data_IF_124398074132
#
_entry.id   IF_124398074132
#
_cell.length_a   1.000
_cell.length_b   1.000
_cell.length_c   1.000
_cell.angle_alpha   90.00
_cell.angle_beta   90.00
_cell.angle_gamma   90.00
#
_symmetry.space_group_name_H-M   'P 1'
#
loop_
_entity.id
_entity.type
_entity.pdbx_description
1 polymer ?
#
# COMPACT_ATOMS: atom_id res chain seq x y z
N UNK A 1 4.07 -4.52 3.63
CA UNK A 1 3.97 -2.94 4.08
C UNK A 1 5.16 -2.97 5.06
N UNK A 2 4.78 -3.43 5.62
CA UNK A 2 5.62 -3.16 7.65
C UNK A 2 7.15 -3.50 6.92
N UNK A 3 7.48 -4.31 5.91
CA UNK A 3 8.48 -5.52 5.46
C UNK A 3 9.18 -4.07 4.68
N UNK A 4 8.70 -3.04 4.41
CA UNK A 4 9.16 -1.57 3.44
C UNK A 4 10.12 -0.66 4.04
N UNK A 5 10.31 -0.79 5.81
CA UNK A 5 10.89 -0.22 6.36
C UNK A 5 11.59 -1.11 7.47
N UNK A 6 11.20 -1.82 7.67
CA UNK A 6 11.52 -2.91 8.90
C UNK A 6 12.22 -4.09 8.16
N UNK A 7 12.84 -5.45 8.39
CA UNK A 7 12.96 -6.35 8.82
C UNK A 7 12.28 -7.00 9.91
N UNK A 8 11.35 -8.37 9.52
CA UNK A 8 10.63 -8.93 10.63
C UNK A 8 11.12 -9.88 11.37
N UNK A 9 11.10 -10.32 12.18
CA UNK A 9 11.96 -11.46 13.13
C UNK A 9 10.71 -12.03 13.93
N UNK A 10 9.97 -13.14 13.72
CA UNK A 10 8.30 -13.69 14.61
C UNK A 10 9.16 -15.06 15.50
N UNK A 11 8.49 -14.89 16.45
CA UNK A 11 7.86 -16.31 17.27
C UNK A 11 6.68 -15.83 18.17
N UNK A 12 6.49 -17.54 18.20
CA UNK A 12 4.89 -17.73 18.54
C UNK A 12 5.18 -17.95 19.71
N UNK A 13 4.04 -17.21 20.87
CA UNK A 13 4.08 -17.97 22.19
C UNK A 13 2.70 -18.56 22.06
N UNK A 14 2.45 -19.74 23.22
CA UNK A 14 1.19 -20.64 23.17
C UNK A 14 0.73 -19.48 24.44
N UNK A 15 -1.00 -19.15 24.13
CA UNK A 15 -1.88 -18.51 25.09
C UNK A 15 -1.95 -19.00 26.48
N UNK A 16 -1.61 -20.67 26.12
CA UNK A 16 -1.51 -21.10 27.63
C UNK A 16 -0.15 -20.77 28.67
N UNK A 17 0.49 -19.75 27.93
CA UNK A 17 1.94 -19.24 29.08
C UNK A 17 1.18 -17.92 29.36
N UNK A 18 0.25 -17.77 29.41
CA UNK A 18 0.06 -16.60 30.01
C UNK A 18 -0.84 -16.90 31.39
N UNK A 19 -1.30 -15.29 31.89
CA UNK A 19 -1.85 -15.38 33.08
C UNK A 19 -2.42 -14.54 33.18
N UNK A 20 -4.26 -14.95 33.37
CA UNK A 20 -4.81 -15.69 33.03
C UNK A 20 -4.52 -15.92 31.46
N UNK A 21 -4.68 -17.50 31.11
CA UNK A 21 -4.47 -17.93 29.75
C UNK A 21 -5.46 -17.17 28.99
N UNK A 22 -4.34 -16.78 27.68
CA UNK A 22 -5.19 -16.00 26.43
C UNK A 22 -5.54 -17.48 25.52
N UNK A 23 -6.98 -16.85 25.26
CA UNK A 23 -7.58 -17.26 24.50
C UNK A 23 -6.73 -17.79 22.80
N UNK A 24 -5.97 -16.96 22.21
CA UNK A 24 -5.47 -17.21 21.13
C UNK A 24 -3.96 -17.34 21.51
N UNK A 25 -2.90 -17.69 20.47
CA UNK A 25 -1.48 -17.46 20.45
C UNK A 25 -1.16 -16.15 20.80
N UNK A 26 -0.04 -15.91 20.78
CA UNK A 26 0.59 -14.60 21.19
C UNK A 26 1.78 -14.77 20.04
N UNK A 27 2.22 -13.60 18.99
CA UNK A 27 2.84 -13.20 18.13
C UNK A 27 3.91 -12.26 18.77
N UNK A 28 5.38 -12.46 19.06
CA UNK A 28 6.53 -11.66 19.02
C UNK A 28 6.51 -11.30 18.39
N UNK A 29 6.61 -10.24 17.37
CA UNK A 29 7.77 -9.48 16.22
C UNK A 29 8.42 -8.22 17.11
N UNK A 30 9.83 -8.67 16.54
CA UNK A 30 10.47 -7.66 16.27
C UNK A 30 10.92 -7.08 14.99
N UNK A 31 10.37 -6.08 15.22
CA UNK A 31 11.01 -4.77 13.81
C UNK A 31 12.38 -4.31 13.99
N UNK A 32 13.15 -4.82 12.65
CA UNK A 32 14.74 -4.12 12.84
C UNK A 32 14.46 -3.04 11.57
N UNK A 33 14.60 -1.67 11.54
CA UNK A 33 14.96 -0.66 10.14
C UNK A 33 15.91 -1.05 9.52
N UNK A 34 15.77 -0.62 8.27
CA UNK A 34 15.80 -1.31 7.23
C UNK A 34 17.36 -0.18 7.58
N UNK A 35 18.31 -0.17 6.97
CA UNK A 35 19.34 1.31 6.23
C UNK A 35 18.52 2.48 5.71
N UNK A 36 18.00 1.84 4.32
CA UNK A 36 17.87 1.82 3.43
C UNK A 36 16.23 1.47 3.24
N UNK A 37 14.80 1.85 3.10
CA UNK A 37 13.48 1.94 3.01
C UNK A 37 13.18 1.43 1.44
N UNK A 38 12.69 0.29 1.58
CA UNK A 38 12.75 -0.58 -0.75
C UNK A 38 12.01 0.80 -0.90
N UNK A 39 10.83 1.34 -0.22
CA UNK A 39 9.97 2.37 -1.11
C UNK A 39 10.52 3.82 -0.23
N UNK A 40 11.29 4.53 -1.74
CA UNK A 40 11.77 5.51 -1.53
C UNK A 40 10.93 7.08 -2.33
N UNK A 41 9.94 6.71 -1.01
CA UNK A 41 8.53 7.75 -1.54
C UNK A 41 8.19 8.79 0.54
N UNK A 42 7.71 9.95 0.56
CA UNK A 42 7.37 10.47 1.66
C UNK A 42 6.34 9.90 1.90
N UNK A 43 6.42 9.53 3.48
CA UNK A 43 5.51 8.38 3.87
C UNK A 43 3.85 8.67 3.64
N UNK A 44 3.49 10.18 3.72
CA UNK A 44 2.29 10.70 3.41
C UNK A 44 1.69 9.90 2.03
N UNK A 45 2.71 10.13 1.22
CA UNK A 45 2.24 9.49 0.02
C UNK A 45 2.07 8.16 -0.07
N UNK A 46 3.04 7.56 0.26
CA UNK A 46 2.60 5.74 0.63
C UNK A 46 1.91 5.40 1.50
N UNK A 47 1.47 6.18 2.59
CA UNK A 47 -0.04 5.97 3.49
C UNK A 47 -1.04 6.48 2.49
N UNK A 48 -0.71 7.57 1.71
CA UNK A 48 -2.30 7.70 0.49
C UNK A 48 -2.34 6.58 -0.13
N UNK A 49 -1.38 6.38 -0.98
CA UNK A 49 -1.44 4.58 -2.06
C UNK A 49 -2.05 3.71 -1.47
N UNK A 50 -1.10 3.39 -0.20
CA UNK A 50 -2.01 2.51 0.19
C UNK A 50 -3.20 2.45 0.73
N UNK A 51 -3.97 3.17 0.94
CA UNK A 51 -5.20 3.30 1.79
C UNK A 51 -6.37 3.01 0.51
N UNK A 52 -5.90 3.71 -0.80
CA UNK A 52 -6.85 3.99 -1.80
C UNK A 52 -6.74 2.50 -2.02
N UNK A 53 -5.38 1.93 -2.79
CA UNK A 53 -5.62 0.53 -2.81
C UNK A 53 -5.98 -0.68 -2.14
N UNK A 54 -6.03 -0.62 -0.78
CA UNK A 54 -6.43 -1.70 0.12
C UNK A 54 -8.09 -1.32 0.78
N UNK A 55 -8.58 -0.08 -0.26
CA UNK A 55 -10.00 -0.13 0.33
C UNK A 55 -10.75 -1.54 -0.36
N UNK A 56 -9.94 -1.97 -0.90
CA UNK A 56 -11.19 -3.29 -1.64
C UNK A 56 -9.59 -4.65 -1.73
N UNK A 57 -9.20 -5.12 -0.72
CA UNK A 57 -8.15 -6.10 -1.31
C UNK A 57 -8.25 -7.50 -2.09
N UNK A 58 -9.88 -7.52 -2.39
CA UNK A 58 -10.16 -8.25 -3.57
C UNK A 58 -10.02 -7.91 -5.31
N UNK A 59 -10.04 -6.59 -5.28
CA UNK A 59 -10.16 -5.47 -6.47
C UNK A 59 -8.86 -6.32 -7.16
N UNK A 60 -9.03 -6.03 -8.47
CA UNK A 60 -8.30 -6.02 -9.82
C UNK A 60 -7.64 -4.89 -9.28
N UNK A 61 -6.00 -4.60 -9.95
CA UNK A 61 -5.13 -3.28 -9.36
C UNK A 61 -6.06 -1.96 -10.09
N UNK A 62 -6.28 -2.05 -11.63
CA UNK A 62 -7.31 -0.87 -12.11
C UNK A 62 -8.43 -0.18 -11.38
N UNK A 63 -9.08 -1.15 -10.61
CA UNK A 63 -10.03 -0.79 -9.29
C UNK A 63 -9.55 -0.50 -8.47
N UNK A 64 -8.72 -0.96 -7.93
CA UNK A 64 -7.94 -0.30 -6.59
C UNK A 64 -7.56 1.13 -6.78
N UNK A 65 -6.86 1.35 -7.85
CA UNK A 65 -6.29 3.11 -8.20
C UNK A 65 -7.26 3.65 -8.70
N UNK A 66 -8.25 3.38 -9.17
CA UNK A 66 -9.25 4.25 -9.57
C UNK A 66 -9.16 5.18 -7.99
N UNK A 67 -9.53 4.82 -6.81
CA UNK A 67 -9.63 5.79 -5.71
C UNK A 67 -8.33 7.11 -5.39
N UNK A 68 -7.20 6.80 -6.49
CA UNK A 68 -6.50 8.16 -6.36
C UNK A 68 -6.57 9.21 -7.10
N UNK A 69 -7.53 9.08 -7.91
CA UNK A 69 -7.79 9.87 -9.02
C UNK A 69 -9.46 10.03 -8.91
N UNK A 70 -10.03 12.13 -9.15
CA UNK A 70 -11.46 11.83 -9.70
C UNK A 70 -12.46 10.67 -10.55
N UNK A 71 -13.34 11.24 -10.68
CA UNK A 71 -14.53 10.63 -11.37
C UNK A 71 -13.83 11.18 -12.97
N UNK A 72 -14.13 10.49 -13.84
CA UNK A 72 -13.80 10.34 -15.36
C UNK A 72 -12.20 10.46 -15.67
N UNK A 73 -11.36 9.72 -14.92
CA UNK A 73 -10.21 10.02 -15.26
C UNK A 73 -9.26 8.88 -15.38
N UNK A 74 -10.36 7.91 -16.17
CA UNK A 74 -9.51 6.43 -16.62
C UNK A 74 -8.34 6.40 -17.07
N UNK A 75 -7.84 7.97 -17.93
CA UNK A 75 -6.87 8.16 -18.52
C UNK A 75 -5.30 7.73 -17.75
N UNK A 76 -5.71 8.30 -16.19
CA UNK A 76 -4.48 8.56 -15.28
C UNK A 76 -4.57 7.10 -14.92
N UNK A 77 -5.29 6.05 -14.68
CA UNK A 77 -5.52 5.37 -14.13
C UNK A 77 -4.83 4.53 -15.05
N UNK A 78 -5.18 4.27 -16.40
CA UNK A 78 -4.13 3.63 -17.33
C UNK A 78 -2.85 3.84 -17.25
N UNK A 79 -2.32 5.11 -17.58
CA UNK A 79 -1.09 5.86 -17.52
C UNK A 79 -0.65 5.33 -16.10
N UNK A 80 -0.84 5.36 -14.82
CA UNK A 80 -0.29 4.75 -14.07
C UNK A 80 0.27 3.39 -14.06
N UNK A 81 -0.79 2.59 -14.51
CA UNK A 81 -0.86 1.41 -14.25
C UNK A 81 0.29 0.63 -15.15
N UNK A 82 0.53 1.23 -16.37
CA UNK A 82 1.69 0.81 -17.48
C UNK A 82 2.83 1.07 -16.92
N UNK A 83 2.86 2.70 -16.47
CA UNK A 83 4.00 3.28 -16.17
C UNK A 83 4.73 2.36 -14.57
N UNK A 84 3.68 2.09 -14.17
CA UNK A 84 4.00 1.24 -12.78
C UNK A 84 4.74 -0.34 -13.57
N UNK A 85 4.58 -0.56 -14.46
CA UNK A 85 4.32 -2.27 -14.84
C UNK A 85 4.31 -3.12 -14.36
N UNK A 86 3.05 -3.30 -14.00
CA UNK A 86 2.18 -4.43 -13.01
C UNK A 86 1.16 -4.44 -13.74
N UNK A 87 1.25 -5.91 -13.24
CA UNK A 87 -0.22 -6.62 -14.54
C UNK A 87 -1.07 -5.74 -13.38
N UNK A 88 -2.60 -5.56 -15.02
CA UNK A 88 -3.65 -4.51 -14.45
C UNK A 88 -4.64 -5.59 -13.86
N UNK A 89 -4.52 -7.22 -14.46
CA UNK A 89 -5.03 -8.00 -13.61
C UNK A 89 -4.99 -8.28 -12.11
N UNK A 90 -3.73 -8.19 -11.68
CA UNK A 90 -3.03 -8.23 -10.76
C UNK A 90 -4.36 -7.91 -9.30
N UNK A 91 -4.53 -8.86 -8.62
CA UNK A 91 -5.08 -8.59 -6.90
C UNK A 91 -4.38 -7.65 -6.45
N UNK A 92 -5.01 -6.62 -5.78
CA UNK A 92 -4.55 -5.93 -4.81
C UNK A 92 -3.74 -6.89 -3.59
N UNK A 93 -4.42 -7.62 -2.90
CA UNK A 93 -3.65 -8.41 -2.07
C UNK A 93 -2.69 -9.30 -2.08
N UNK A 94 -2.48 -9.61 -3.55
CA UNK A 94 -0.39 -10.17 -4.92
C UNK A 94 0.05 -9.49 -4.96
N UNK A 95 -0.22 -7.39 -4.55
CA UNK A 95 0.84 -6.69 -4.78
C UNK A 95 2.34 -6.95 -3.70
N UNK A 96 3.28 -7.00 -4.33
CA UNK A 96 4.90 -6.81 -3.14
C UNK A 96 4.85 -5.51 -3.15
N UNK A 97 5.77 -5.44 -2.57
CA UNK A 97 6.40 -3.73 -1.81
C UNK A 97 6.98 -3.66 -2.85
N UNK A 98 7.65 -3.87 -4.32
CA UNK A 98 8.23 -3.08 -5.08
C UNK A 98 7.34 -2.39 -5.67
N UNK A 99 6.18 -3.51 -6.22
CA UNK A 99 5.27 -2.85 -7.07
C UNK A 99 4.39 -2.00 -6.52
N UNK A 100 4.43 -1.92 -5.26
CA UNK A 100 3.50 -0.46 -4.22
C UNK A 100 4.63 0.49 -4.42
N UNK A 101 5.83 -0.17 -4.52
CA UNK A 101 6.95 1.10 -4.79
C UNK A 101 7.35 1.82 -5.94
N UNK A 102 6.75 1.15 -7.46
CA UNK A 102 6.73 1.63 -8.76
C UNK A 102 5.40 2.61 -8.19
N UNK A 103 4.62 2.06 -8.01
CA UNK A 103 3.14 2.34 -8.18
C UNK A 103 2.95 4.26 -7.54
N UNK A 104 4.15 4.11 -6.22
CA UNK A 104 4.47 5.43 -5.32
C UNK A 104 5.14 6.22 -6.26
N UNK A 105 5.90 5.70 -6.77
CA UNK A 105 7.03 6.58 -7.94
C UNK A 105 6.08 7.26 -8.45
N UNK A 106 5.43 6.60 -9.80
CA UNK A 106 4.59 6.89 -11.02
C UNK A 106 3.86 7.87 -10.37
N UNK A 107 2.82 7.80 -9.32
CA UNK A 107 1.78 8.64 -8.23
C UNK A 107 2.58 9.85 -8.15
N UNK A 108 3.70 9.79 -7.99
CA UNK A 108 4.34 11.20 -7.42
C UNK A 108 4.92 12.04 -8.59
N UNK A 109 4.81 11.27 -9.54
CA UNK A 109 5.35 12.00 -10.80
C UNK A 109 3.89 12.68 -11.33
N UNK A 110 3.01 12.03 -11.55
CA UNK A 110 1.74 12.42 -11.69
C UNK A 110 1.05 13.91 -11.00
N UNK A 111 1.63 13.36 -9.41
CA UNK A 111 1.34 14.68 -8.69
C UNK A 111 1.99 15.97 -8.74
N UNK A 112 3.37 15.66 -9.74
CA UNK A 112 4.01 16.84 -10.00
C UNK A 112 3.28 17.50 -11.04
N UNK A 113 3.04 16.64 -11.80
CA UNK A 113 1.96 17.44 -13.10
C UNK A 113 0.82 18.00 -13.08
N UNK A 114 -0.01 17.24 -12.00
CA UNK A 114 -1.11 17.73 -11.15
C UNK A 114 -1.00 17.65 -10.33
N UNK A 115 -1.15 19.18 -9.30
CA UNK A 115 -0.27 19.02 -7.93
C UNK A 115 -2.13 18.72 -6.98
N UNK A 116 -3.74 19.17 -8.03
CA UNK A 116 -4.53 18.74 -7.17
C UNK A 116 -5.07 17.49 -6.84
N UNK A 117 -4.44 16.53 -7.22
CA UNK A 117 -4.27 14.81 -7.37
C UNK A 117 -3.60 14.67 -6.24
N UNK A 118 -2.39 15.52 -5.41
CA UNK A 118 -2.22 15.27 -4.27
C UNK A 118 -3.32 15.32 -3.07
N UNK A 119 -4.11 16.79 -3.22
CA UNK A 119 -5.42 16.58 -2.42
C UNK A 119 -6.62 16.10 -2.19
N UNK A 120 -6.71 15.80 -3.53
CA UNK A 120 -8.12 14.42 -3.61
C UNK A 120 -8.32 13.72 -2.50
N UNK A 121 -9.29 13.29 -2.37
CA UNK A 121 -10.14 12.52 -1.09
C UNK A 121 -11.28 11.67 -1.54
N UNK A 122 -11.43 10.17 -2.16
CA UNK A 122 -12.50 9.79 -2.99
C UNK A 122 -13.13 9.00 -1.74
N UNK A 123 -12.95 9.68 -0.07
CA UNK A 123 -13.96 9.10 0.81
C UNK A 123 -15.11 10.15 1.22
N UNK A 124 -14.23 11.70 0.61
CA UNK A 124 -14.50 12.75 1.05
C UNK A 124 -16.07 13.21 -0.27
N UNK A 125 -15.30 12.83 -1.68
CA UNK A 125 -15.92 12.88 -2.29
C UNK A 125 -17.53 12.18 -2.69
N UNK A 126 -18.15 11.78 -2.01
CA UNK A 126 -19.57 10.46 -1.73
C UNK A 126 -20.29 10.97 -1.35
#
# INVERSE_FOLDING_TARGET
>A
LKDSACDRECAVLSGSSFVPPAAVDVGLVRLVPLKEPIIQQPFDLIEKVINCLFNGRQKVLTNGVKNLFPYHREELVMKLVNFADVDPTTRIIQLTVDEVGRICHVYEELCAEEPELRRYNFRLDR
#
